data_IF_320181686350
#
_entry.id   IF_320181686350
#
_cell.length_a   1.000
_cell.length_b   1.000
_cell.length_c   1.000
_cell.angle_alpha   90.00
_cell.angle_beta   90.00
_cell.angle_gamma   90.00
#
_symmetry.space_group_name_H-M   'P 1'
#
loop_
_entity.id
_entity.type
_entity.pdbx_description
1 polymer ?
#
# COMPACT_ATOMS: atom_id res chain seq x y z
N UNK A 1 -13.08 -4.75 0.19
CA UNK A 1 -11.67 -4.70 1.45
C UNK A 1 -10.78 -5.46 0.49
N UNK A 2 -10.32 -4.43 0.19
CA UNK A 2 -9.21 -4.75 -0.11
C UNK A 2 -7.50 -4.50 0.38
N UNK A 3 -6.59 -5.64 0.33
CA UNK A 3 -4.96 -5.48 1.19
C UNK A 3 -4.32 -5.57 0.18
N UNK A 4 -3.02 -4.81 -0.13
CA UNK A 4 -2.36 -5.23 -1.14
C UNK A 4 -0.70 -5.76 -0.61
N UNK A 5 -0.34 -7.10 -0.79
CA UNK A 5 0.42 -7.86 -0.68
C UNK A 5 1.80 -7.08 -1.48
N UNK A 6 2.88 -6.88 -0.47
CA UNK A 6 4.35 -7.07 -1.03
C UNK A 6 4.79 -8.55 -0.75
N UNK A 7 5.64 -8.92 -1.82
CA UNK A 7 6.16 -10.08 -1.68
C UNK A 7 8.03 -9.80 -1.95
N UNK A 8 8.60 -10.93 -1.40
CA UNK A 8 10.21 -11.37 -1.55
C UNK A 8 10.35 -12.14 -3.18
N UNK A 9 11.69 -11.97 -3.26
CA UNK A 9 12.14 -12.90 -4.27
C UNK A 9 11.50 -14.11 -4.94
N UNK A 10 11.34 -15.21 -3.45
CA UNK A 10 10.92 -15.97 -3.58
C UNK A 10 8.87 -16.26 -3.86
N UNK A 11 8.80 -15.13 -3.56
CA UNK A 11 6.92 -14.88 -4.53
C UNK A 11 6.24 -15.14 -2.78
N UNK A 12 7.08 -14.89 -1.39
CA UNK A 12 6.08 -15.02 -0.36
C UNK A 12 5.69 -13.84 0.39
N UNK A 13 4.84 -13.42 0.75
CA UNK A 13 4.23 -12.21 1.50
C UNK A 13 4.86 -12.02 2.49
N UNK A 14 5.19 -10.51 2.46
CA UNK A 14 5.96 -10.07 3.16
C UNK A 14 5.05 -8.99 4.30
N UNK A 15 4.28 -8.17 3.38
CA UNK A 15 3.22 -7.17 4.38
C UNK A 15 1.34 -7.02 3.35
N UNK A 16 1.15 -7.04 4.19
CA UNK A 16 -0.20 -6.78 4.50
C UNK A 16 -1.05 -5.29 4.51
N UNK A 17 -1.46 -4.46 4.17
CA UNK A 17 -2.17 -3.38 4.01
C UNK A 17 -3.69 -3.20 4.00
N UNK A 18 -3.93 -2.97 5.15
CA UNK A 18 -5.86 -3.28 5.32
C UNK A 18 -6.12 -2.05 6.00
N UNK A 19 -7.32 -1.46 5.63
CA UNK A 19 -7.94 -0.30 5.99
C UNK A 19 -8.63 -1.27 7.70
N UNK A 20 -8.41 -0.35 8.64
CA UNK A 20 -8.78 -0.85 9.72
C UNK A 20 -10.73 -0.50 9.88
N UNK A 21 -11.10 0.51 9.26
CA UNK A 21 -12.97 0.66 9.85
C UNK A 21 -13.77 1.00 8.18
N UNK A 22 -14.08 0.10 7.44
CA UNK A 22 -15.15 0.55 6.67
C UNK A 22 -14.76 1.90 5.89
N UNK A 23 -14.19 2.09 5.29
CA UNK A 23 -13.88 3.72 4.16
C UNK A 23 -12.67 2.57 3.14
N UNK A 24 -13.39 1.70 2.56
CA UNK A 24 -12.95 0.94 1.78
C UNK A 24 -12.56 2.05 -0.02
N UNK A 25 -11.28 1.84 -0.08
CA UNK A 25 -10.64 2.22 -1.32
C UNK A 25 -11.47 1.43 -2.46
N UNK A 26 -11.76 2.06 -3.58
CA UNK A 26 -12.95 1.14 -4.15
C UNK A 26 -11.91 0.76 -5.17
N UNK A 27 -11.16 1.52 -5.85
CA UNK A 27 -9.83 1.11 -6.91
C UNK A 27 -8.76 1.74 -7.33
N UNK A 28 -7.53 0.82 -6.85
CA UNK A 28 -6.34 1.43 -7.15
C UNK A 28 -5.58 0.88 -8.23
N UNK A 29 -4.92 1.66 -8.92
CA UNK A 29 -4.10 1.38 -10.23
C UNK A 29 -2.35 1.16 -10.03
N UNK A 30 -2.13 2.17 -9.42
CA UNK A 30 -0.88 2.60 -9.06
C UNK A 30 -0.51 2.42 -7.56
N UNK A 31 0.95 1.85 -7.49
CA UNK A 31 1.49 2.41 -5.79
C UNK A 31 2.88 2.11 -6.44
N UNK A 32 3.67 3.00 -5.60
CA UNK A 32 5.27 3.72 -6.04
C UNK A 32 5.31 3.98 -4.52
N UNK A 33 6.70 2.88 -4.22
CA UNK A 33 7.50 3.07 -3.02
C UNK A 33 8.93 4.16 -3.18
N UNK A 34 8.88 5.00 -3.03
CA UNK A 34 9.87 6.59 -2.82
C UNK A 34 9.40 6.93 -1.58
N UNK A 35 11.00 7.38 -1.01
CA UNK A 35 11.81 8.04 0.11
C UNK A 35 10.73 7.39 1.51
N UNK A 36 11.16 6.04 1.06
CA UNK A 36 10.53 5.57 2.87
C UNK A 36 8.68 5.72 2.87
N UNK A 37 7.99 5.91 1.44
CA UNK A 37 6.37 6.58 1.71
C UNK A 37 5.64 5.08 0.95
N UNK A 38 4.84 5.16 0.91
CA UNK A 38 3.85 4.14 -0.72
C UNK A 38 2.91 5.52 -1.14
N UNK A 39 3.14 5.89 -2.41
CA UNK A 39 2.30 6.45 -3.09
C UNK A 39 1.23 5.55 -3.55
N UNK A 40 0.13 5.97 -3.94
CA UNK A 40 -1.24 5.37 -3.88
C UNK A 40 -2.13 6.16 -4.66
N UNK A 41 -2.41 5.96 -6.03
CA UNK A 41 -3.56 6.43 -6.77
C UNK A 41 -3.87 5.57 -7.82
N UNK A 42 -5.01 5.91 -8.23
CA UNK A 42 -6.11 5.56 -9.25
C UNK A 42 -6.55 6.37 -10.28
N UNK A 43 -6.36 5.84 -11.77
CA UNK A 43 -6.94 6.32 -12.77
C UNK A 43 -8.60 6.63 -13.00
N UNK A 44 -9.41 6.02 -12.04
CA UNK A 44 -10.95 5.52 -12.41
C UNK A 44 -11.02 6.71 -11.31
N UNK A 45 -10.43 7.25 -9.63
CA UNK A 45 -10.63 7.79 -8.89
C UNK A 45 -9.73 8.86 -8.39
N UNK A 46 -10.34 10.20 -8.73
CA UNK A 46 -9.30 11.63 -8.28
C UNK A 46 -8.95 11.99 -6.69
N UNK A 47 -8.14 10.90 -6.67
CA UNK A 47 -7.12 10.93 -5.00
C UNK A 47 -5.92 10.35 -5.09
N UNK A 48 -5.13 10.66 -4.29
CA UNK A 48 -3.53 10.58 -4.09
C UNK A 48 -3.79 10.33 -2.55
N UNK A 49 -3.43 8.66 -1.89
CA UNK A 49 -2.68 8.49 -0.97
C UNK A 49 -1.15 8.29 -0.42
N UNK A 50 -1.06 9.27 0.26
CA UNK A 50 0.39 8.48 0.99
C UNK A 50 0.36 7.81 2.11
N UNK A 51 1.32 6.82 2.15
CA UNK A 51 1.00 5.77 3.13
C UNK A 51 2.86 6.08 4.34
N UNK A 52 2.92 6.34 5.17
CA UNK A 52 4.54 6.24 5.73
C UNK A 52 4.47 4.89 5.91
N UNK A 53 5.77 4.52 5.54
CA UNK A 53 6.31 2.71 5.95
C UNK A 53 6.50 2.77 7.45
N UNK A 54 6.67 3.85 7.71
CA UNK A 54 7.68 3.73 9.38
C UNK A 54 9.06 3.31 9.12
N UNK A 55 10.16 3.79 9.78
CA UNK A 55 11.07 2.99 10.31
C UNK A 55 11.21 1.58 11.13
N UNK A 56 10.38 0.95 10.70
CA UNK A 56 10.21 -0.40 11.35
C UNK A 56 10.84 -1.48 10.91
N UNK A 57 11.77 -1.09 10.39
CA UNK A 57 12.99 -2.33 10.14
C UNK A 57 13.99 -1.84 11.30
N UNK A 58 13.92 -1.63 12.26
CA UNK A 58 15.20 -1.23 13.04
C UNK A 58 15.26 -3.29 13.73
N UNK A 59 15.79 -4.06 13.31
CA UNK A 59 16.86 -5.01 14.13
C UNK A 59 15.67 -5.96 14.17
#
# INVERSE_FOLDING_TARGET
AWSRPRYNPAGEILQILEDRSGKVVKAISEVEEKDGKLWIASVLMPFIAIYDLGSSFSS
#
